data_IF_531332339111
#
_entry.id   IF_531332339111
#
_cell.length_a   1.000
_cell.length_b   1.000
_cell.length_c   1.000
_cell.angle_alpha   90.00
_cell.angle_beta   90.00
_cell.angle_gamma   90.00
#
_symmetry.space_group_name_H-M   'P 1'
#
loop_
_entity.id
_entity.type
_entity.pdbx_description
1 polymer ?
#
# COMPACT_ATOMS: atom_id res chain seq x y z
N UNK A 1 -0.42 0.43 -40.39
CA UNK A 1 -1.30 -0.09 -39.32
C UNK A 1 -1.25 0.59 -37.67
N UNK A 2 -2.06 1.42 -37.69
CA UNK A 2 -2.26 2.49 -36.16
C UNK A 2 -2.40 1.48 -35.09
N UNK A 3 -1.57 1.48 -34.14
CA UNK A 3 -1.74 0.92 -32.73
C UNK A 3 -2.88 1.62 -32.18
N UNK A 4 -3.79 0.33 -31.82
CA UNK A 4 -5.42 0.73 -30.92
C UNK A 4 -5.18 1.22 -29.81
N UNK A 5 -5.48 2.63 -29.25
CA UNK A 5 -5.30 2.87 -28.08
C UNK A 5 -6.04 2.10 -27.21
N UNK A 6 -5.67 2.40 -25.70
CA UNK A 6 -6.27 1.32 -24.67
C UNK A 6 -7.90 1.67 -24.22
N UNK A 7 -8.54 0.81 -24.07
CA UNK A 7 -9.85 1.61 -23.40
C UNK A 7 -9.86 1.29 -22.17
N UNK A 8 -10.33 2.19 -21.28
CA UNK A 8 -10.22 2.28 -20.14
C UNK A 8 -10.99 1.33 -19.53
N UNK A 9 -12.55 1.99 -20.03
CA UNK A 9 -13.98 0.79 -19.17
C UNK A 9 -13.68 -0.18 -19.88
N UNK A 10 -13.34 -1.05 -20.77
CA UNK A 10 -13.02 -2.56 -21.11
C UNK A 10 -12.01 -2.69 -20.17
N UNK A 11 -10.82 -2.05 -20.05
CA UNK A 11 -9.74 -2.96 -19.01
C UNK A 11 -10.10 -2.87 -17.76
N UNK A 12 -10.63 -1.97 -17.11
CA UNK A 12 -11.31 -2.00 -16.04
C UNK A 12 -12.77 -2.57 -15.78
N UNK A 13 -13.34 -2.85 -16.89
CA UNK A 13 -14.42 -3.76 -16.37
C UNK A 13 -14.47 -5.64 -16.73
N UNK A 14 -13.30 -5.80 -17.52
CA UNK A 14 -12.69 -6.84 -17.86
C UNK A 14 -11.63 -7.22 -16.16
N UNK A 15 -11.18 -6.51 -15.45
CA UNK A 15 -10.52 -6.79 -14.31
C UNK A 15 -11.77 -6.55 -13.35
N UNK A 16 -12.58 -6.63 -13.04
CA UNK A 16 -13.40 -5.96 -12.35
C UNK A 16 -14.31 -7.79 -12.52
N UNK A 17 -14.83 -8.25 -13.82
CA UNK A 17 -15.09 -9.13 -14.12
C UNK A 17 -14.47 -10.02 -13.88
N UNK A 18 -13.34 -10.20 -14.13
CA UNK A 18 -12.46 -11.65 -13.19
C UNK A 18 -12.62 -12.11 -12.42
N UNK A 19 -12.54 -10.59 -11.09
CA UNK A 19 -12.55 -10.65 -9.19
C UNK A 19 -13.76 -11.22 -9.34
N UNK A 20 -14.78 -10.76 -9.54
CA UNK A 20 -16.10 -10.91 -9.63
C UNK A 20 -16.73 -12.41 -10.28
N UNK A 21 -16.99 -12.71 -11.56
CA UNK A 21 -17.22 -13.63 -12.05
C UNK A 21 -16.53 -15.16 -11.87
N UNK A 22 -15.08 -14.73 -11.72
CA UNK A 22 -14.11 -16.24 -11.40
C UNK A 22 -14.22 -16.39 -9.66
N UNK A 23 -14.72 -15.51 -8.60
CA UNK A 23 -13.90 -15.57 -7.68
C UNK A 23 -14.31 -17.03 -7.15
N UNK A 24 -15.18 -18.09 -7.80
CA UNK A 24 -14.80 -19.73 -7.04
C UNK A 24 -13.27 -19.59 -7.67
N UNK A 25 -12.67 -19.42 -9.10
CA UNK A 25 -11.50 -20.06 -8.96
C UNK A 25 -10.32 -19.05 -8.95
N UNK A 26 -10.41 -18.07 -8.09
CA UNK A 26 -10.17 -17.41 -7.01
C UNK A 26 -9.48 -17.64 -5.64
N UNK A 27 -10.63 -18.33 -4.73
CA UNK A 27 -10.77 -19.00 -4.14
C UNK A 27 -10.16 -20.33 -3.86
N UNK A 28 -10.36 -21.24 -4.83
CA UNK A 28 -9.46 -21.82 -4.95
C UNK A 28 -8.09 -22.20 -5.35
N UNK A 29 -7.50 -21.06 -5.79
CA UNK A 29 -5.80 -20.16 -5.94
C UNK A 29 -5.52 -19.74 -4.88
N UNK A 30 -6.18 -19.35 -4.02
CA UNK A 30 -5.74 -18.26 -3.26
C UNK A 30 -5.81 -18.48 -1.93
N UNK A 31 -6.92 -19.65 -1.37
CA UNK A 31 -7.01 -20.16 -0.18
C UNK A 31 -6.31 -20.47 0.82
N UNK A 32 -5.33 -21.36 0.14
CA UNK A 32 -4.35 -22.37 0.86
C UNK A 32 -3.21 -21.33 1.24
N UNK A 33 -3.00 -19.76 0.37
CA UNK A 33 -1.60 -19.38 0.35
C UNK A 33 -2.32 -18.17 1.58
N UNK A 34 -2.87 -17.60 1.37
CA UNK A 34 -3.99 -16.84 2.34
C UNK A 34 -3.71 -17.34 3.70
N UNK A 35 -4.55 -18.64 3.81
CA UNK A 35 -4.34 -18.94 5.34
C UNK A 35 -3.44 -19.41 5.88
N UNK A 36 -2.23 -19.74 5.01
CA UNK A 36 -0.87 -19.65 5.46
C UNK A 36 0.26 -18.57 5.31
N UNK A 37 -0.85 -17.39 4.54
CA UNK A 37 -0.12 -15.80 5.15
C UNK A 37 -0.82 -15.36 6.97
N UNK A 38 -1.84 -15.90 6.55
CA UNK A 38 -2.39 -15.17 7.82
C UNK A 38 -1.59 -15.57 8.97
N UNK A 39 -1.55 -17.73 9.25
CA UNK A 39 -0.86 -17.91 10.29
C UNK A 39 0.38 -17.76 10.22
N UNK A 40 1.14 -16.98 9.27
CA UNK A 40 2.59 -17.08 9.21
C UNK A 40 2.27 -15.44 9.98
N UNK A 41 1.47 -14.47 9.72
CA UNK A 41 1.29 -12.79 10.37
C UNK A 41 1.17 -12.86 11.31
N UNK A 42 0.16 -14.38 12.05
CA UNK A 42 0.29 -14.27 13.34
C UNK A 42 1.24 -15.10 14.38
N UNK A 43 2.23 -15.64 13.66
CA UNK A 43 3.25 -16.18 14.15
C UNK A 43 4.37 -15.23 14.20
N UNK A 44 4.54 -14.34 13.46
CA UNK A 44 5.51 -13.16 12.78
C UNK A 44 4.85 -12.43 14.34
N UNK A 45 4.24 -12.01 14.86
CA UNK A 45 4.10 -10.81 15.51
C UNK A 45 4.52 -11.51 17.07
N UNK A 46 4.63 -12.73 17.69
CA UNK A 46 5.00 -13.67 18.32
C UNK A 46 6.46 -13.12 18.44
N UNK A 47 6.80 -13.37 17.19
CA UNK A 47 8.35 -13.99 17.00
C UNK A 47 8.92 -12.57 17.31
N UNK A 48 8.16 -10.88 16.72
CA UNK A 48 8.27 -9.82 17.20
C UNK A 48 8.95 -9.87 18.84
N UNK A 49 7.71 -9.90 19.37
CA UNK A 49 7.38 -9.77 21.04
C UNK A 49 8.97 -10.56 21.38
N UNK A 50 9.02 -11.59 21.09
CA UNK A 50 9.91 -12.57 21.76
C UNK A 50 11.04 -12.15 21.67
N UNK A 51 11.13 -11.52 20.60
CA UNK A 51 12.96 -10.73 19.95
C UNK A 51 12.72 -9.38 21.14
N UNK A 52 11.85 -9.05 21.55
CA UNK A 52 11.75 -7.60 22.14
C UNK A 52 12.02 -7.70 23.41
N UNK A 53 11.32 -8.68 23.94
CA UNK A 53 11.67 -9.10 25.16
C UNK A 53 13.12 -10.37 25.38
N UNK A 54 13.60 -11.25 24.83
CA UNK A 54 14.50 -11.58 24.75
C UNK A 54 13.85 -13.02 25.94
N UNK A 55 12.82 -13.47 25.70
CA UNK A 55 12.29 -14.58 26.01
C UNK A 55 11.18 -14.79 25.22
N UNK A 56 10.62 -16.45 24.69
CA UNK A 56 10.04 -17.21 24.48
C UNK A 56 8.53 -16.75 24.80
N UNK A 57 7.68 -15.65 23.79
CA UNK A 57 6.62 -15.25 23.88
C UNK A 57 5.26 -16.22 23.48
N UNK A 58 4.38 -16.71 24.03
CA UNK A 58 3.10 -17.97 23.51
C UNK A 58 2.25 -17.18 24.20
N UNK A 59 1.29 -17.88 23.33
CA UNK A 59 -0.46 -17.76 23.62
C UNK A 59 -1.03 -17.38 24.42
N UNK A 60 -0.41 -18.61 25.88
CA UNK A 60 -0.68 -18.36 27.24
C UNK A 60 0.05 -17.34 27.81
N UNK A 61 1.05 -16.61 27.63
CA UNK A 61 1.08 -15.66 28.15
C UNK A 61 0.72 -14.40 27.35
N UNK A 62 0.08 -14.13 26.56
CA UNK A 62 -0.44 -12.93 26.24
C UNK A 62 -2.33 -13.37 26.94
N UNK A 63 -2.42 -14.58 26.75
CA UNK A 63 -4.19 -14.63 27.42
C UNK A 63 -3.76 -14.52 28.74
N UNK A 64 -2.79 -14.82 29.39
CA UNK A 64 -2.23 -14.46 31.38
C UNK A 64 -2.46 -12.86 31.21
N UNK A 65 -1.76 -12.05 30.29
CA UNK A 65 -1.63 -10.75 29.97
C UNK A 65 -3.40 -9.74 29.89
N UNK A 66 -4.39 -10.55 29.68
CA UNK A 66 -5.46 -10.38 29.58
C UNK A 66 -5.62 -8.93 28.55
N UNK A 67 -4.56 -9.01 27.35
CA UNK A 67 -4.53 -8.27 26.47
C UNK A 67 -5.63 -8.68 25.09
N UNK A 68 -5.98 -7.50 24.36
CA UNK A 68 -6.35 -7.79 23.38
C UNK A 68 -6.00 -7.77 21.90
N UNK A 69 -5.88 -9.02 21.20
CA UNK A 69 -5.17 -9.11 20.21
C UNK A 69 -4.51 -7.93 19.17
N UNK A 70 -5.74 -6.92 19.09
CA UNK A 70 -5.20 -5.24 18.39
C UNK A 70 -3.98 -4.65 18.90
N UNK A 71 -3.95 -5.01 20.62
CA UNK A 71 -3.05 -4.37 21.56
C UNK A 71 -1.86 -4.85 21.13
N UNK A 72 -1.87 -6.52 21.19
CA UNK A 72 -1.21 -7.07 21.02
C UNK A 72 0.23 -7.04 19.49
N UNK A 73 -0.99 -6.68 18.77
CA UNK A 73 -0.35 -6.37 17.27
C UNK A 73 0.37 -4.96 17.27
N UNK A 74 -0.32 -4.13 17.94
CA UNK A 74 0.23 -2.75 18.15
C UNK A 74 1.65 -2.64 18.66
N UNK A 75 1.90 -3.46 19.56
CA UNK A 75 2.81 -3.31 20.82
C UNK A 75 3.61 -3.99 19.83
N UNK A 76 3.77 -5.19 19.00
CA UNK A 76 4.62 -5.93 18.15
C UNK A 76 5.17 -4.95 17.30
N UNK A 77 4.56 -4.28 16.50
CA UNK A 77 4.53 -2.98 15.43
C UNK A 77 5.41 -1.66 16.13
N UNK A 78 5.39 -1.57 17.53
CA UNK A 78 6.21 -0.53 17.68
C UNK A 78 7.25 -0.76 18.25
N UNK A 79 7.34 -2.63 19.17
CA UNK A 79 8.73 -3.12 19.08
C UNK A 79 9.60 -2.90 17.78
N UNK A 80 9.09 -3.62 16.40
CA UNK A 80 9.51 -3.71 15.48
C UNK A 80 10.23 -2.44 14.65
N UNK A 81 9.52 -1.35 15.52
CA UNK A 81 9.89 0.15 14.97
C UNK A 81 11.18 0.65 15.84
N UNK A 82 10.90 0.36 17.27
CA UNK A 82 12.17 0.79 18.32
C UNK A 82 13.65 0.19 17.58
N UNK A 83 13.23 -1.46 17.27
CA UNK A 83 14.87 -2.25 16.80
C UNK A 83 14.83 -2.16 15.21
N UNK A 84 14.46 -1.12 14.67
CA UNK A 84 14.12 -1.03 12.98
C UNK A 84 15.90 -0.93 12.88
N UNK A 85 16.68 -1.93 12.25
CA UNK A 85 17.86 -2.09 11.88
C UNK A 85 19.03 -2.73 12.96
N UNK A 86 18.73 -2.76 13.77
CA UNK A 86 19.05 -4.54 14.47
C UNK A 86 19.56 -5.99 13.60
N UNK A 87 20.39 -6.60 13.59
CA UNK A 87 20.53 -7.68 13.00
C UNK A 87 19.28 -9.01 12.66
N UNK A 88 19.11 -8.98 14.07
CA UNK A 88 18.00 -9.86 14.86
C UNK A 88 16.38 -9.52 13.69
N UNK A 89 16.54 -8.41 13.89
CA UNK A 89 15.16 -7.66 13.48
C UNK A 89 15.04 -7.32 12.08
N UNK A 90 16.20 -7.35 11.51
CA UNK A 90 16.64 -7.26 9.68
C UNK A 90 16.33 -8.62 9.22
N UNK A 91 16.78 -9.28 9.76
CA UNK A 91 17.01 -11.07 9.59
C UNK A 91 15.38 -11.82 9.71
N UNK A 92 14.54 -11.34 10.47
CA UNK A 92 13.08 -11.21 10.67
C UNK A 92 12.41 -10.79 9.69
N UNK A 93 12.66 -9.62 9.35
CA UNK A 93 11.77 -8.37 8.20
C UNK A 93 12.35 -9.06 7.22
N UNK A 94 13.28 -9.52 6.58
CA UNK A 94 13.49 -9.77 5.23
C UNK A 94 12.52 -11.27 4.77
N UNK A 95 13.22 -12.43 5.97
CA UNK A 95 12.60 -13.60 6.04
C UNK A 95 10.89 -13.60 5.84
N UNK A 96 10.36 -12.92 6.82
CA UNK A 96 9.00 -12.40 6.57
C UNK A 96 8.13 -11.85 5.32
N UNK A 97 9.50 -11.06 4.40
CA UNK A 97 9.07 -10.79 3.51
C UNK A 97 8.65 -11.22 2.04
N UNK A 98 9.90 -12.23 2.45
CA UNK A 98 10.31 -13.43 1.16
C UNK A 98 9.29 -14.55 1.85
N UNK A 99 9.05 -14.76 2.60
CA UNK A 99 7.73 -15.90 2.75
C UNK A 99 6.34 -15.70 2.39
N UNK A 100 5.90 -13.92 2.92
CA UNK A 100 5.00 -13.61 2.19
C UNK A 100 5.10 -13.14 0.67
N UNK A 101 5.88 -12.86 0.17
CA UNK A 101 6.44 -12.74 -1.41
C UNK A 101 6.02 -14.44 -2.37
N UNK A 102 6.79 -15.14 -1.94
CA UNK A 102 6.41 -16.74 -2.41
C UNK A 102 5.08 -17.12 -2.24
N UNK A 103 4.26 -17.05 -0.58
CA UNK A 103 2.97 -17.47 -0.32
C UNK A 103 1.83 -16.74 -1.38
N UNK A 104 2.27 -15.32 -1.81
CA UNK A 104 1.43 -14.46 -2.83
C UNK A 104 1.68 -14.73 -4.14
N UNK A 105 3.04 -15.10 -4.61
CA UNK A 105 3.40 -15.10 -5.41
C UNK A 105 2.65 -16.70 -6.45
N UNK A 106 2.66 -17.71 -5.12
CA UNK A 106 1.94 -18.61 -5.69
C UNK A 106 0.60 -19.10 -5.77
N UNK A 107 -0.31 -17.96 -5.44
CA UNK A 107 -1.72 -17.83 -6.51
C UNK A 107 -1.89 -16.95 -7.54
N UNK A 108 -0.89 -15.68 -7.39
CA UNK A 108 -0.77 -14.22 -7.90
C UNK A 108 -0.40 -14.95 -9.45
N UNK A 109 0.66 -16.09 -9.76
CA UNK A 109 1.09 -16.52 -10.69
C UNK A 109 0.12 -16.88 -11.70
N UNK A 110 -0.30 -17.80 -11.32
CA UNK A 110 -1.69 -19.07 -11.76
C UNK A 110 -3.20 -18.10 -11.97
N UNK A 111 -3.57 -16.28 -11.31
CA UNK A 111 -4.67 -16.11 -11.05
C UNK A 111 -4.31 -15.56 -12.83
N UNK A 112 -3.28 -14.75 -12.62
CA UNK A 112 -2.43 -13.91 -14.12
C UNK A 112 -2.41 -14.82 -14.91
N UNK A 113 -2.04 -15.88 -15.34
CA UNK A 113 -2.23 -16.96 -16.42
C UNK A 113 -3.41 -17.58 -16.53
N UNK A 114 -4.56 -17.46 -15.64
CA UNK A 114 -5.90 -17.85 -15.78
C UNK A 114 -6.74 -16.52 -16.43
N UNK A 115 -6.50 -15.51 -16.58
CA UNK A 115 -7.17 -14.08 -16.42
C UNK A 115 -6.29 -14.25 -17.89
N UNK A 116 -4.69 -13.85 -18.11
CA UNK A 116 -4.39 -14.06 -19.70
C UNK A 116 -4.61 -14.69 -20.61
N UNK A 117 -3.79 -15.78 -20.27
CA UNK A 117 -3.76 -17.04 -21.27
C UNK A 117 -5.51 -17.72 -21.16
N UNK A 118 -6.06 -17.49 -20.47
CA UNK A 118 -7.70 -18.26 -20.39
C UNK A 118 -7.18 -19.78 -19.77
N UNK A 119 -5.90 -20.14 -19.16
CA UNK A 119 -6.01 -21.53 -18.67
C UNK A 119 -6.58 -21.79 -17.98
N UNK A 120 -7.23 -23.33 -17.76
CA UNK A 120 -8.23 -23.73 -16.93
C UNK A 120 -7.44 -23.96 -15.28
N UNK A 121 -8.22 -23.47 -14.63
CA UNK A 121 -7.99 -23.87 -13.11
C UNK A 121 -7.28 -25.62 -12.77
N UNK A 122 -6.26 -25.37 -12.14
CA UNK A 122 -6.18 -26.97 -11.41
C UNK A 122 -6.84 -27.64 -10.63
N UNK A 123 -7.70 -28.92 -11.34
CA UNK A 123 -8.56 -29.29 -10.04
C UNK A 123 -8.06 -29.46 -8.85
N UNK A 124 -8.51 -29.44 -7.92
CA UNK A 124 -8.38 -29.60 -6.45
C UNK A 124 -8.46 -28.56 -5.41
N UNK A 125 -8.79 -27.88 -4.10
CA UNK A 125 -9.05 -26.50 -3.26
C UNK A 125 -7.45 -26.59 -2.80
N UNK A 126 -6.68 -27.47 -2.36
CA UNK A 126 -5.44 -27.53 -1.88
C UNK A 126 -4.06 -27.42 -2.63
N UNK A 127 -3.98 -26.21 -3.12
CA UNK A 127 -2.90 -25.75 -3.78
C UNK A 127 -1.92 -24.79 -3.72
N UNK A 128 -0.71 -24.89 -3.62
CA UNK A 128 0.18 -23.86 -3.64
C UNK A 128 1.47 -24.15 -4.01
N UNK A 129 1.03 -23.67 -5.20
CA UNK A 129 2.25 -23.95 -6.28
C UNK A 129 3.64 -23.15 -6.40
N UNK A 130 4.61 -23.89 -6.51
CA UNK A 130 5.97 -22.48 -6.71
C UNK A 130 6.77 -23.62 -7.59
N UNK A 131 7.05 -22.48 -8.35
CA UNK A 131 7.81 -22.98 -10.10
C UNK A 131 8.38 -21.87 -10.38
N UNK A 132 8.88 -22.10 -11.74
CA UNK A 132 9.48 -20.95 -12.85
C UNK A 132 8.80 -19.65 -12.58
N UNK A 133 7.19 -19.65 -13.14
CA UNK A 133 6.34 -19.09 -13.06
C UNK A 133 5.89 -17.96 -11.70
N UNK A 134 6.26 -18.49 -10.63
CA UNK A 134 6.02 -18.00 -9.45
C UNK A 134 7.47 -17.14 -9.01
N UNK A 135 8.60 -17.78 -9.65
CA UNK A 135 10.09 -16.96 -9.69
C UNK A 135 10.34 -15.76 -10.54
N UNK A 136 9.01 -15.97 -11.87
CA UNK A 136 9.05 -14.60 -12.71
C UNK A 136 8.85 -13.44 -11.99
N UNK A 137 7.27 -13.74 -11.58
CA UNK A 137 6.25 -12.82 -10.90
C UNK A 137 7.26 -12.51 -9.40
N UNK A 138 7.77 -13.25 -8.97
CA UNK A 138 8.97 -12.49 -7.90
C UNK A 138 10.00 -11.88 -8.38
N UNK A 139 11.02 -11.83 -9.18
CA UNK A 139 11.92 -11.49 -10.13
C UNK A 139 11.37 -10.14 -10.47
N UNK A 140 10.12 -10.21 -11.46
CA UNK A 140 10.10 -9.17 -12.29
C UNK A 140 9.40 -7.89 -10.98
N UNK A 141 8.61 -8.56 -9.85
CA UNK A 141 8.44 -7.63 -8.72
C UNK A 141 9.77 -6.87 -7.76
N UNK A 142 10.60 -7.57 -8.11
CA UNK A 142 11.99 -7.17 -7.02
C UNK A 142 12.46 -6.65 -7.72
N UNK A 143 12.73 -6.77 -9.33
CA UNK A 143 13.24 -5.53 -10.00
C UNK A 143 12.65 -3.88 -9.79
N UNK A 144 11.62 -4.55 -10.04
CA UNK A 144 10.49 -2.85 -10.03
C UNK A 144 11.15 -2.44 -8.21
N UNK A 145 10.52 -3.30 -7.37
CA UNK A 145 11.35 -2.66 -6.01
C UNK A 145 12.82 -1.99 -5.92
N UNK A 146 13.68 -2.75 -6.40
CA UNK A 146 15.19 -2.56 -6.18
C UNK A 146 15.12 -1.20 -6.68
N UNK A 147 14.60 -1.01 -7.54
CA UNK A 147 14.93 0.58 -8.66
C UNK A 147 14.16 1.06 -8.25
N UNK A 148 12.87 1.28 -7.11
CA UNK A 148 12.51 2.36 -6.43
C UNK A 148 13.38 2.49 -5.24
N UNK A 149 13.98 1.34 -4.51
CA UNK A 149 14.70 1.47 -3.34
C UNK A 149 15.76 2.47 -3.97
N UNK A 150 16.62 2.22 -5.00
CA UNK A 150 17.80 2.46 -5.67
C UNK A 150 17.47 4.09 -5.91
N UNK A 151 16.65 4.26 -6.51
CA UNK A 151 16.30 5.42 -7.51
C UNK A 151 15.65 6.25 -6.93
N UNK A 152 14.54 6.33 -6.03
CA UNK A 152 13.45 6.46 -5.05
C UNK A 152 14.21 7.19 -3.73
N UNK A 153 13.71 5.63 -3.23
CA UNK A 153 13.43 5.44 -1.35
C UNK A 153 14.88 6.03 -0.60
N UNK A 154 15.87 5.54 -1.42
CA UNK A 154 17.75 5.66 -0.77
C UNK A 154 17.85 7.16 -1.22
N UNK A 155 18.18 7.82 -1.91
CA UNK A 155 18.10 9.44 -2.34
C UNK A 155 17.37 9.75 -1.65
N UNK A 156 15.61 9.51 -1.60
CA UNK A 156 15.08 10.91 -0.39
C UNK A 156 15.48 10.64 0.90
N UNK A 157 15.61 8.98 1.68
CA UNK A 157 15.68 8.70 3.02
C UNK A 157 17.08 9.21 2.95
N UNK A 158 17.84 9.64 2.73
CA UNK A 158 19.55 10.07 2.79
C UNK A 158 19.21 11.46 2.48
N UNK A 159 18.83 11.62 1.39
CA UNK A 159 18.60 13.65 1.69
C UNK A 159 17.89 14.17 2.66
N UNK A 160 16.87 13.33 3.08
CA UNK A 160 15.93 13.44 4.26
C UNK A 160 16.20 13.75 5.43
N UNK A 161 17.40 12.57 5.27
CA UNK A 161 18.30 12.42 6.91
C UNK A 161 18.55 13.07 6.96
N UNK A 162 19.66 14.18 5.96
CA UNK A 162 20.43 14.80 6.19
C UNK A 162 20.07 16.05 6.35
N UNK A 163 19.34 16.24 5.72
CA UNK A 163 18.41 17.50 5.39
C UNK A 163 18.04 17.36 6.98
N UNK A 164 17.76 16.44 8.15
CA UNK A 164 16.95 16.90 9.40
C UNK A 164 18.10 16.63 10.46
N UNK A 165 18.89 16.00 10.02
CA UNK A 165 20.54 16.16 10.85
C UNK A 165 20.92 17.17 10.61
N UNK A 166 21.15 18.34 9.47
CA UNK A 166 21.31 19.35 9.44
C UNK A 166 20.63 20.55 10.24
N UNK A 167 19.67 20.20 10.04
CA UNK A 167 18.15 20.82 10.69
C UNK A 167 18.03 20.95 11.79
N UNK A 168 18.47 19.63 12.64
CA UNK A 168 18.63 18.95 14.48
C UNK A 168 19.74 20.18 15.00
N UNK A 169 20.45 19.68 14.32
CA UNK A 169 22.29 20.36 14.35
C UNK A 169 21.98 21.75 14.58
N UNK A 170 21.76 22.56 13.98
CA UNK A 170 21.47 24.01 13.74
C UNK A 170 20.48 24.38 14.70
N UNK A 171 19.53 23.87 14.94
CA UNK A 171 18.61 24.39 15.71
C UNK A 171 19.15 23.73 17.44
N UNK A 172 19.59 22.82 17.54
CA UNK A 172 20.31 22.65 18.88
C UNK A 172 21.59 23.07 19.12
N UNK A 173 22.29 24.03 18.09
CA UNK A 173 23.27 24.78 18.68
C UNK A 173 22.59 26.02 19.18
N UNK A 174 23.46 26.17 20.56
CA UNK A 174 23.52 27.10 21.51
C UNK A 174 23.89 28.85 20.65
N UNK A 175 23.14 29.27 20.42
CA UNK A 175 23.59 30.65 19.79
C UNK A 175 23.21 31.91 21.31
N UNK A 176 24.61 33.05 20.66
CA UNK A 176 24.44 34.07 22.57
C UNK A 176 23.82 35.18 21.62
N UNK A 177 22.45 35.74 22.04
CA UNK A 177 21.95 36.71 21.76
C UNK A 177 21.80 38.01 23.11
N UNK A 178 22.15 39.33 22.67
CA UNK A 178 22.22 40.26 23.07
C UNK A 178 20.87 41.03 23.66
N UNK A 179 20.49 41.34 24.49
CA UNK A 179 18.63 41.23 24.43
C UNK A 179 18.82 42.99 24.54
N UNK A 180 20.16 43.55 24.93
CA UNK A 180 20.35 45.17 25.16
C UNK A 180 21.47 45.01 24.70
N UNK A 181 21.42 46.08 23.24
CA UNK A 181 22.84 46.63 22.57
C UNK A 181 23.90 46.77 23.78
N UNK A 182 23.87 47.32 24.55
CA UNK A 182 24.38 48.25 25.25
C UNK A 182 25.03 47.37 26.60
N UNK A 183 25.01 46.45 26.90
CA UNK A 183 25.31 45.52 28.38
C UNK A 183 25.49 44.28 27.47
N UNK A 184 26.88 43.97 27.80
CA UNK A 184 27.38 42.69 27.89
C UNK A 184 26.96 41.50 28.60
N UNK A 185 26.14 42.28 30.05
CA UNK A 185 26.05 40.91 31.38
C UNK A 185 24.58 40.31 30.57
N UNK A 186 23.88 41.42 30.01
CA UNK A 186 22.46 40.59 29.41
C UNK A 186 22.82 39.75 28.38
N UNK A 187 23.93 38.69 28.15
CA UNK A 187 23.81 37.41 27.22
C UNK A 187 22.89 36.52 27.57
N UNK A 188 22.35 36.13 26.87
CA UNK A 188 21.04 34.79 26.71
C UNK A 188 21.56 33.85 25.88
N UNK A 189 21.90 32.52 26.38
CA UNK A 189 21.74 31.43 25.41
C UNK A 189 20.23 31.37 25.15
N UNK A 190 19.92 31.78 23.38
CA UNK A 190 18.90 31.25 22.86
C UNK A 190 19.30 29.86 21.95
N UNK A 191 18.02 28.57 21.89
CA UNK A 191 18.57 27.69 20.82
C UNK A 191 18.14 28.15 19.29
N UNK A 192 19.08 27.70 18.23
CA UNK A 192 19.03 27.83 17.19
C UNK A 192 17.09 28.00 16.81
N UNK A 193 16.63 26.99 17.07
CA UNK A 193 15.17 26.93 17.06
C UNK A 193 13.95 28.22 17.54
N UNK A 194 14.19 28.94 18.53
CA UNK A 194 13.81 30.52 19.37
C UNK A 194 14.63 31.37 18.68
N UNK A 195 15.43 31.18 17.96
CA UNK A 195 15.94 32.43 17.38
C UNK A 195 15.85 32.30 15.82
N UNK A 196 15.49 31.79 15.41
CA UNK A 196 15.08 31.34 13.82
C UNK A 196 13.19 31.08 13.72
N UNK A 197 12.56 31.31 14.57
CA UNK A 197 11.22 31.24 14.90
C UNK A 197 10.97 29.76 13.88
N UNK A 198 11.61 28.90 13.29
CA UNK A 198 11.39 27.70 12.82
C UNK A 198 10.43 26.65 13.28
N UNK A 199 10.25 26.46 14.22
CA UNK A 199 9.63 25.14 14.60
C UNK A 199 8.48 24.72 14.00
N UNK A 200 7.52 25.50 13.50
CA UNK A 200 6.59 24.76 12.25
C UNK A 200 7.02 24.00 11.31
N UNK A 201 8.21 24.40 10.81
CA UNK A 201 9.70 24.02 9.52
C UNK A 201 9.21 22.30 10.03
N UNK A 202 8.85 22.03 11.24
CA UNK A 202 9.47 20.34 11.56
C UNK A 202 8.52 19.47 11.31
N UNK A 203 7.12 20.02 11.21
CA UNK A 203 5.97 19.09 11.74
C UNK A 203 5.40 18.84 9.90
N UNK A 204 5.92 19.35 9.29
CA UNK A 204 4.80 19.65 7.83
C UNK A 204 5.50 19.71 6.96
N UNK A 205 6.84 19.76 6.60
CA UNK A 205 7.13 20.13 5.13
C UNK A 205 8.42 19.29 4.47
N UNK A 206 9.20 18.36 5.66
CA UNK A 206 10.81 17.41 5.12
C UNK A 206 9.50 16.53 3.67
N UNK A 207 9.01 15.62 4.10
CA UNK A 207 8.09 14.87 3.15
C UNK A 207 7.41 15.42 2.16
N UNK A 208 6.62 16.44 2.88
CA UNK A 208 6.23 16.95 1.64
C UNK A 208 6.51 17.89 0.69
N UNK A 209 7.68 17.93 0.84
CA UNK A 209 8.60 18.93 -0.08
C UNK A 209 9.50 17.59 -0.91
N UNK A 210 9.74 16.74 -0.59
CA UNK A 210 10.17 15.22 -0.99
C UNK A 210 9.11 14.27 -1.81
N UNK A 211 7.55 15.07 -1.33
CA UNK A 211 6.76 14.07 -2.02
C UNK A 211 6.19 15.21 -3.28
N UNK A 212 6.49 16.49 -3.08
CA UNK A 212 6.45 17.36 -4.25
C UNK A 212 7.40 17.69 -5.80
N UNK A 213 8.87 17.45 -5.33
CA UNK A 213 9.72 16.98 -6.03
C UNK A 213 9.39 15.79 -6.81
N UNK A 214 9.33 14.62 -6.27
CA UNK A 214 8.80 13.40 -7.04
C UNK A 214 7.59 13.39 -7.95
N UNK A 215 6.53 14.39 -7.35
CA UNK A 215 5.44 14.64 -8.21
C UNK A 215 6.00 15.56 -9.34
N UNK A 216 6.82 16.49 -9.37
CA UNK A 216 7.25 17.28 -9.88
C UNK A 216 8.46 16.87 -11.23
N UNK A 217 9.09 15.64 -11.07
CA UNK A 217 10.05 14.41 -11.47
C UNK A 217 9.04 14.17 -12.62
N UNK A 218 8.08 12.88 -12.11
CA UNK A 218 7.47 12.54 -12.62
C UNK A 218 6.21 12.56 -13.39
N UNK A 219 5.83 14.35 -13.26
CA UNK A 219 5.19 14.70 -14.44
C UNK A 219 6.18 15.61 -15.03
N UNK A 220 7.54 15.82 -14.89
CA UNK A 220 8.02 15.72 -16.26
C UNK A 220 8.37 14.85 -17.16
N UNK A 221 9.31 13.90 -15.91
CA UNK A 221 9.37 12.55 -16.92
C UNK A 221 7.62 12.28 -18.00
N UNK A 222 6.92 12.10 -17.75
CA UNK A 222 5.78 11.75 -18.23
C UNK A 222 5.18 12.97 -19.20
N UNK A 223 5.35 13.99 -18.96
CA UNK A 223 5.38 14.97 -19.86
C UNK A 223 6.71 15.18 -21.33
N UNK A 224 7.91 14.95 -20.75
CA UNK A 224 8.56 14.88 -22.04
C UNK A 224 8.96 13.39 -22.65
N UNK A 225 8.28 12.08 -22.20
CA UNK A 225 7.84 10.97 -22.77
C UNK A 225 6.56 10.77 -23.66
N UNK A 226 5.45 11.74 -23.19
CA UNK A 226 4.33 11.83 -24.25
C UNK A 226 4.22 13.17 -25.37
N UNK A 227 5.47 13.50 -25.85
CA UNK A 227 6.31 14.51 -26.77
C UNK A 227 5.33 13.88 -28.18
N UNK A 228 4.06 14.21 -28.74
CA UNK A 228 3.42 13.60 -30.18
C UNK A 228 4.39 13.51 -31.64
N UNK A 229 4.67 12.21 -31.87
CA UNK A 229 4.88 12.73 -33.41
C UNK A 229 4.05 13.38 -34.49
N UNK A 230 4.11 13.84 -35.36
CA UNK A 230 3.40 14.88 -36.36
C UNK A 230 1.96 13.69 -36.40
N UNK A 231 2.11 12.54 -36.42
CA UNK A 231 0.16 12.02 -36.69
C UNK A 231 -0.03 12.15 -35.60
N UNK A 232 0.20 12.71 -34.68
CA UNK A 232 -0.80 12.54 -33.11
C UNK A 232 -1.31 14.14 -32.84
N UNK A 233 -0.70 15.28 -33.56
CA UNK A 233 -0.98 16.52 -33.55
C UNK A 233 -2.30 17.26 -34.52
N UNK A 234 -2.89 15.74 -34.89
CA UNK A 234 -4.46 15.95 -35.79
C UNK A 234 -5.51 16.17 -34.87
N UNK A 235 -5.00 15.67 -33.58
CA UNK A 235 -5.90 15.52 -32.17
C UNK A 235 -6.64 16.89 -31.71
N UNK A 236 -5.77 17.81 -32.30
CA UNK A 236 -5.86 19.15 -31.92
C UNK A 236 -5.86 19.98 -30.27
N UNK A 237 -4.67 19.08 -29.33
CA UNK A 237 -5.10 19.19 -28.03
C UNK A 237 -3.09 19.68 -28.10
N UNK A 238 -3.23 20.97 -28.18
CA UNK A 238 -1.76 21.84 -27.77
C UNK A 238 -0.94 21.52 -26.92
N UNK A 239 0.31 21.58 -27.00
CA UNK A 239 1.39 21.70 -25.54
C UNK A 239 0.57 21.82 -24.50
N UNK A 240 -0.13 23.14 -24.88
CA UNK A 240 -0.76 23.68 -22.88
C UNK A 240 -1.86 23.12 -22.90
N UNK A 241 -2.56 22.52 -23.61
CA UNK A 241 -3.60 21.46 -22.90
C UNK A 241 -3.24 20.12 -22.28
N UNK A 242 -2.03 19.89 -22.82
CA UNK A 242 -1.52 18.36 -22.31
C UNK A 242 -0.68 18.88 -20.95
N UNK A 243 -0.40 19.75 -20.85
CA UNK A 243 0.09 20.23 -19.75
C UNK A 243 -0.65 19.85 -18.44
N UNK A 244 -1.53 21.04 -18.85
CA UNK A 244 -3.08 21.37 -17.72
C UNK A 244 -3.36 19.58 -17.89
N UNK A 245 -3.97 19.27 -18.51
CA UNK A 245 -4.19 18.03 -18.74
C UNK A 245 -3.38 16.81 -17.49
N UNK A 246 -2.50 16.58 -18.36
CA UNK A 246 -0.90 16.45 -17.22
C UNK A 246 -0.96 16.56 -15.59
N UNK A 247 -1.34 17.38 -15.41
CA UNK A 247 -1.24 18.58 -14.01
C UNK A 247 -2.23 18.44 -12.86
N UNK A 248 -3.97 18.37 -13.89
CA UNK A 248 -4.77 17.88 -13.38
C UNK A 248 -4.91 16.45 -13.18
N UNK A 249 -4.47 15.50 -14.11
CA UNK A 249 -4.63 13.97 -13.72
C UNK A 249 -3.77 13.43 -12.35
N UNK A 250 -2.42 14.43 -12.13
CA UNK A 250 -1.74 14.31 -11.35
C UNK A 250 -2.23 14.70 -9.46
N UNK A 251 -2.96 16.03 -10.14
CA UNK A 251 -3.77 16.79 -8.94
C UNK A 251 -5.09 15.23 -8.59
N UNK A 252 -5.40 15.19 -9.38
CA UNK A 252 -6.75 14.37 -9.12
C UNK A 252 -6.42 12.70 -7.93
N UNK A 253 -5.00 12.38 -8.61
CA UNK A 253 -4.20 11.16 -8.19
C UNK A 253 -3.74 11.35 -6.91
N UNK A 254 -3.06 12.55 -6.65
CA UNK A 254 -2.91 12.99 -5.42
C UNK A 254 -3.72 13.34 -4.38
N UNK A 255 -4.98 14.15 -4.55
CA UNK A 255 -6.38 14.81 -3.89
C UNK A 255 -6.54 13.23 -3.65
N UNK A 256 -7.02 12.25 -4.24
CA UNK A 256 -7.29 10.80 -4.21
C UNK A 256 -6.70 10.15 -3.02
N UNK A 257 -5.48 10.04 -2.90
CA UNK A 257 -4.84 9.53 -1.87
C UNK A 257 -4.66 10.36 -0.73
N UNK A 258 -4.75 11.49 -0.64
CA UNK A 258 -5.29 12.28 0.77
C UNK A 258 -6.89 12.12 1.16
N UNK A 259 -7.13 12.17 0.47
CA UNK A 259 -8.78 12.26 0.41
C UNK A 259 -9.15 10.30 1.84
N UNK A 260 -8.02 9.41 0.75
CA UNK A 260 -8.42 8.36 1.41
C UNK A 260 -7.71 7.72 2.39
N UNK A 261 -6.57 8.69 2.48
CA UNK A 261 -5.72 8.57 4.02
C UNK A 261 -6.71 9.22 5.48
N UNK A 262 -7.55 10.09 4.83
CA UNK A 262 -8.38 10.79 6.10
C UNK A 262 -9.43 10.24 6.38
N UNK A 263 -9.89 9.35 5.55
CA UNK A 263 -11.14 7.92 5.43
C UNK A 263 -10.63 6.54 6.38
N UNK A 264 -9.11 6.34 6.50
CA UNK A 264 -8.76 5.24 6.79
C UNK A 264 -8.83 5.34 8.25
N UNK A 265 -8.99 4.22 8.79
CA UNK A 265 -9.72 3.85 10.13
C UNK A 265 -8.77 3.83 10.91
N UNK A 266 -9.11 4.72 12.15
CA UNK A 266 -7.66 4.77 13.42
C UNK A 266 -7.29 6.14 13.09
N UNK A 267 -7.42 6.93 11.61
CA UNK A 267 -6.56 8.43 11.45
C UNK A 267 -7.48 9.68 12.43
N UNK A 268 -8.93 9.10 12.34
CA UNK A 268 -9.75 10.07 13.10
C UNK A 268 -9.38 10.42 14.51
N UNK A 269 -8.78 9.63 15.44
CA UNK A 269 -8.39 9.40 16.16
C UNK A 269 -7.02 10.18 17.07
N UNK A 270 -6.23 10.49 15.94
CA UNK A 270 -4.90 11.21 15.98
C UNK A 270 -5.22 12.40 16.00
N UNK A 271 -3.98 13.08 16.83
CA UNK A 271 -4.41 14.43 16.74
C UNK A 271 -3.67 14.93 15.56
N UNK A 272 -3.93 16.12 15.51
CA UNK A 272 -3.47 17.30 14.24
C UNK A 272 -2.02 17.22 13.59
N UNK A 273 -1.32 16.42 14.48
CA UNK A 273 0.60 16.55 13.82
C UNK A 273 0.66 15.58 13.24
N UNK A 274 0.11 14.38 14.12
CA UNK A 274 0.28 13.46 13.83
C UNK A 274 -0.33 12.47 12.61
N UNK A 275 -1.54 13.40 12.62
CA UNK A 275 -2.38 13.35 11.04
C UNK A 275 -2.01 14.21 10.37
N UNK A 276 -1.03 14.92 10.05
CA UNK A 276 -0.03 15.64 8.86
C UNK A 276 0.98 14.75 8.40
N UNK A 277 1.86 14.43 9.73
CA UNK A 277 2.62 13.42 9.35
C UNK A 277 2.50 12.77 8.77
N UNK A 278 1.59 11.64 9.27
CA UNK A 278 1.37 10.68 8.43
C UNK A 278 0.45 10.85 6.59
N UNK A 279 -0.25 12.01 6.48
CA UNK A 279 -0.36 12.72 5.62
C UNK A 279 0.66 12.85 3.92
N UNK A 280 1.87 13.31 4.95
CA UNK A 280 3.22 13.31 4.22
C UNK A 280 3.71 12.51 3.86
N UNK A 281 3.73 11.32 5.21
CA UNK A 281 4.43 10.27 4.80
C UNK A 281 3.53 9.28 3.16
N UNK A 282 2.48 9.25 3.63
CA UNK A 282 1.73 8.34 2.64
C UNK A 282 1.56 9.46 1.30
N UNK A 283 1.53 10.76 1.59
CA UNK A 283 1.85 11.07 -0.13
C UNK A 283 2.87 10.68 -0.35
N UNK A 284 4.09 11.02 0.14
CA UNK A 284 5.52 10.08 -0.36
C UNK A 284 5.55 9.09 -0.90
N UNK A 285 4.93 8.20 -0.61
CA UNK A 285 4.89 6.81 -0.58
C UNK A 285 4.28 6.50 -1.74
N UNK A 286 2.99 7.52 -2.20
CA UNK A 286 2.11 7.15 -3.06
C UNK A 286 3.19 7.73 -4.28
N UNK A 287 3.25 8.80 -4.65
CA UNK A 287 4.37 9.74 -5.34
C UNK A 287 5.61 8.41 -5.81
N UNK A 288 6.31 8.23 -4.81
CA UNK A 288 7.35 7.17 -4.88
C UNK A 288 7.19 5.83 -5.80
N UNK A 289 5.92 4.73 -5.37
CA UNK A 289 5.26 3.98 -5.26
C UNK A 289 4.69 4.00 -6.81
N UNK A 290 4.41 5.57 -7.75
CA UNK A 290 3.53 5.63 -9.26
C UNK A 290 4.94 5.98 -9.67
N UNK A 291 6.38 6.33 -9.08
CA UNK A 291 7.24 6.62 -9.75
C UNK A 291 7.70 5.28 -10.05
N UNK A 292 7.82 4.24 -9.20
CA UNK A 292 8.85 2.78 -9.57
C UNK A 292 7.53 1.92 -10.60
N UNK A 293 6.51 2.55 -10.47
CA UNK A 293 5.65 1.50 -11.18
C UNK A 293 5.85 2.14 -13.12
N UNK A 294 6.22 3.11 -12.89
CA UNK A 294 6.45 4.33 -14.15
C UNK A 294 7.85 3.72 -14.54
N UNK A 295 9.04 3.41 -14.07
CA UNK A 295 9.94 2.71 -14.13
C UNK A 295 9.88 1.36 -14.43
N UNK A 296 9.69 0.88 -13.44
CA UNK A 296 9.44 -0.92 -13.39
C UNK A 296 8.84 -1.64 -14.49
N UNK A 297 7.76 -0.71 -15.33
CA UNK A 297 6.95 -0.87 -16.11
C UNK A 297 7.93 -0.67 -17.49
N UNK A 298 8.81 -0.17 -17.36
CA UNK A 298 9.75 0.29 -18.51
C UNK A 298 10.96 -0.56 -18.99
N UNK A 299 11.87 -0.64 -17.41
CA UNK A 299 12.99 -1.17 -17.65
C UNK A 299 12.86 -2.83 -17.68
N UNK A 300 11.73 -3.64 -17.29
CA UNK A 300 11.96 -4.84 -17.34
C UNK A 300 10.28 -4.87 -17.62
N UNK A 301 9.86 -6.38 -17.87
CA UNK A 301 8.78 -6.77 -18.15
C UNK A 301 7.98 -7.05 -16.72
N UNK A 302 6.61 -6.24 -16.71
CA UNK A 302 5.92 -6.33 -15.70
C UNK A 302 5.01 -7.69 -15.49
N UNK A 303 4.81 -8.28 -14.17
CA UNK A 303 4.77 -9.47 -13.97
C UNK A 303 3.56 -10.23 -14.93
N UNK A 304 2.69 -9.59 -15.59
CA UNK A 304 1.50 -9.90 -16.31
C UNK A 304 2.45 -10.41 -17.42
N UNK A 305 3.23 -9.87 -17.90
CA UNK A 305 4.39 -10.19 -19.47
C UNK A 305 5.22 -11.48 -19.17
N UNK A 306 5.92 -11.43 -17.91
CA UNK A 306 6.84 -11.92 -17.37
C UNK A 306 6.37 -13.12 -17.26
N UNK A 307 5.15 -13.74 -16.23
CA UNK A 307 4.55 -14.51 -15.98
C UNK A 307 3.99 -15.58 -17.75
N UNK A 308 3.17 -14.69 -18.39
CA UNK A 308 2.65 -15.03 -19.33
C UNK A 308 3.42 -16.11 -20.40
N UNK A 309 4.34 -14.54 -20.69
CA UNK A 309 5.37 -15.26 -21.76
C UNK A 309 6.37 -16.24 -21.42
N UNK A 310 6.42 -16.57 -19.98
CA UNK A 310 7.60 -17.40 -19.58
C UNK A 310 8.71 -16.69 -19.43
N UNK A 311 9.19 -15.31 -20.08
CA UNK A 311 10.33 -14.64 -20.27
C UNK A 311 10.42 -13.40 -19.59
N UNK A 312 11.47 -13.00 -19.14
CA UNK A 312 11.83 -11.90 -18.36
C UNK A 312 12.33 -10.97 -19.11
N UNK A 313 12.27 -11.06 -20.87
CA UNK A 313 12.26 -9.64 -22.45
C UNK A 313 11.30 -8.73 -22.00
N UNK A 314 11.69 -7.59 -22.41
CA UNK A 314 10.96 -6.36 -22.52
C UNK A 314 10.30 -6.29 -23.49
N UNK A 315 9.96 -7.24 -24.70
CA UNK A 315 9.97 -6.55 -25.46
C UNK A 315 7.99 -6.76 -25.66
N UNK A 316 7.31 -5.50 -26.01
CA UNK A 316 5.97 -5.90 -26.33
C UNK A 316 5.53 -5.11 -25.05
N UNK A 317 6.44 -5.24 -23.68
CA UNK A 317 5.88 -4.57 -22.48
C UNK A 317 5.52 -2.98 -22.34
N UNK A 318 6.76 -2.43 -23.32
CA UNK A 318 6.89 -1.17 -24.47
C UNK A 318 5.60 -0.22 -24.60
N UNK A 319 4.96 -0.95 -24.91
CA UNK A 319 3.55 -1.21 -26.23
C UNK A 319 2.38 -0.68 -25.45
N UNK A 320 2.56 -1.39 -24.15
CA UNK A 320 1.46 -0.76 -23.33
C UNK A 320 1.52 0.81 -22.73
N UNK A 321 2.77 0.78 -22.56
CA UNK A 321 3.45 1.89 -21.42
C UNK A 321 4.28 3.29 -22.25
N UNK A 322 3.84 3.40 -23.90
CA UNK A 322 4.36 3.90 -25.43
C UNK A 322 2.88 4.91 -24.81
N UNK A 323 3.16 6.53 -25.65
CA UNK A 323 2.54 7.23 -26.05
C UNK A 323 1.12 7.79 -24.69
N UNK A 324 -0.09 8.29 -25.31
CA UNK A 324 -1.18 8.34 -24.52
C UNK A 324 -1.70 7.21 -23.91
N UNK A 325 -1.05 6.54 -24.24
CA UNK A 325 -1.83 4.85 -22.85
C UNK A 325 -0.98 4.81 -21.46
N UNK A 326 -0.65 5.98 -21.47
CA UNK A 326 0.38 5.89 -19.84
C UNK A 326 -0.92 6.93 -19.60
N UNK A 327 -1.39 7.95 -19.91
CA UNK A 327 -2.45 8.32 -18.95
C UNK A 327 -3.92 7.70 -19.16
N UNK A 328 -3.83 6.44 -20.19
CA UNK A 328 -5.54 5.91 -19.85
C UNK A 328 -4.94 4.69 -19.31
N UNK A 329 -3.52 4.05 -18.64
CA UNK A 329 -3.56 3.09 -17.90
C UNK A 329 -3.52 3.93 -16.61
N UNK A 330 -3.09 4.99 -16.16
CA UNK A 330 -3.41 6.10 -15.39
C UNK A 330 -5.10 6.52 -14.94
N UNK A 331 -5.90 6.54 -15.85
CA UNK A 331 -7.33 6.76 -15.65
C UNK A 331 -7.56 5.13 -15.59
N UNK A 332 -7.09 3.71 -16.22
CA UNK A 332 -7.43 2.70 -15.25
C UNK A 332 -7.54 2.54 -14.27
N UNK A 333 -6.17 2.85 -13.56
CA UNK A 333 -6.15 2.43 -12.25
C UNK A 333 -6.32 3.59 -11.19
N UNK A 334 -6.93 4.77 -11.75
CA UNK A 334 -7.73 5.70 -11.28
C UNK A 334 -9.46 5.67 -10.83
N UNK A 335 -10.02 4.92 -12.18
CA UNK A 335 -11.06 3.89 -12.20
C UNK A 335 -11.57 2.70 -10.74
N UNK A 336 -10.34 1.64 -11.39
CA UNK A 336 -10.08 1.02 -10.31
C UNK A 336 -9.96 1.19 -8.70
N UNK A 337 -9.31 1.88 -8.56
CA UNK A 337 -8.99 2.63 -7.16
C UNK A 337 -10.50 3.33 -6.60
N UNK A 338 -10.96 4.20 -7.31
CA UNK A 338 -12.45 4.51 -6.96
C UNK A 338 -13.58 3.78 -7.20
N UNK A 339 -13.79 2.43 -7.29
CA UNK A 339 -14.26 1.67 -7.61
C UNK A 339 -14.22 0.65 -6.29
N UNK A 340 -13.01 0.46 -6.51
CA UNK A 340 -12.49 -0.27 -4.99
C UNK A 340 -12.63 0.24 -3.67
N UNK A 341 -12.29 1.21 -3.56
CA UNK A 341 -12.16 2.77 -2.65
C UNK A 341 -14.10 2.49 -2.37
N UNK A 342 -14.84 2.91 -3.23
CA UNK A 342 -16.55 3.27 -2.96
C UNK A 342 -16.77 1.86 -2.18
N UNK A 343 -16.28 0.43 -2.57
CA UNK A 343 -16.42 -0.66 -2.38
C UNK A 343 -16.13 -1.03 -0.99
N UNK A 344 -14.64 -0.59 -0.55
CA UNK A 344 -14.61 -0.34 0.98
C UNK A 344 -14.74 0.44 1.88
N UNK A 345 -15.79 1.20 1.63
CA UNK A 345 -16.21 2.28 2.32
C UNK A 345 -17.52 1.93 2.87
N UNK A 346 -18.50 1.04 1.54
CA UNK A 346 -18.95 0.46 1.81
C UNK A 346 -19.49 -0.55 2.70
N UNK A 347 -18.62 -1.22 2.40
CA UNK A 347 -17.65 -2.72 3.01
C UNK A 347 -18.04 -2.04 4.55
N UNK A 348 -17.16 -0.81 5.08
CA UNK A 348 -17.12 -0.31 6.22
C UNK A 348 -18.15 0.08 6.74
N UNK A 349 -18.92 0.93 5.95
CA UNK A 349 -20.38 1.32 6.58
C UNK A 349 -21.18 0.16 7.26
N UNK A 350 -21.14 -0.81 6.33
CA UNK A 350 -22.11 -2.09 6.58
C UNK A 350 -21.49 -2.71 8.08
N UNK A 351 -20.20 -2.97 7.81
CA UNK A 351 -19.94 -3.50 8.86
C UNK A 351 -19.72 -3.08 10.67
N UNK A 352 -20.16 -1.35 10.33
CA UNK A 352 -20.20 -0.74 11.31
C UNK A 352 -21.51 -1.01 11.80
N UNK A 353 -22.35 -0.69 11.10
CA UNK A 353 -24.00 -0.93 11.33
C UNK A 353 -24.19 -2.20 11.88
N UNK A 354 -23.87 -3.38 10.83
CA UNK A 354 -23.90 -4.73 12.01
C UNK A 354 -23.12 -4.60 13.21
N UNK A 355 -22.54 -4.10 13.32
CA UNK A 355 -21.11 -4.03 14.94
C UNK A 355 -21.87 -3.40 15.72
N UNK A 356 -22.72 -2.20 15.41
CA UNK A 356 -23.66 -1.51 15.99
C UNK A 356 -24.98 -2.37 16.48
N UNK A 357 -25.67 -2.96 15.79
CA UNK A 357 -26.69 -3.77 15.78
C UNK A 357 -26.30 -4.87 16.85
N UNK A 358 -25.37 -5.21 16.65
CA UNK A 358 -25.03 -6.66 17.71
C UNK A 358 -24.54 -6.24 18.93
N UNK A 359 -24.05 -5.24 19.28
CA UNK A 359 -23.57 -4.18 20.71
C UNK A 359 -25.21 -3.86 20.73
N UNK A 360 -25.91 -3.69 20.15
CA UNK A 360 -27.39 -3.23 20.97
C UNK A 360 -28.15 -4.79 21.20
N UNK A 361 -27.89 -6.07 20.42
CA UNK A 361 -28.15 -6.87 20.64
C UNK A 361 -27.84 -8.04 22.19
N UNK A 362 -25.93 -7.52 21.87
CA UNK A 362 -25.50 -8.36 23.15
C UNK A 362 -25.91 -7.60 24.22
N UNK A 363 -26.06 -6.24 24.50
CA UNK A 363 -26.86 -4.86 25.67
C UNK A 363 -28.23 -5.56 25.71
N UNK A 364 -28.53 -5.84 25.28
CA UNK A 364 -30.15 -6.57 25.09
C UNK A 364 -30.34 -7.86 26.36
N UNK A 365 -29.61 -8.89 25.54
CA UNK A 365 -29.33 -10.04 26.25
C UNK A 365 -28.38 -9.98 27.49
N UNK A 366 -27.62 -9.51 27.94
CA UNK A 366 -26.81 -8.75 28.89
C UNK A 366 -27.72 -8.27 29.91
N UNK A 367 -29.02 -7.67 29.51
CA UNK A 367 -29.77 -6.91 30.44
C UNK A 367 -30.93 -8.38 30.47
N UNK A 368 -31.44 -8.74 30.17
CA UNK A 368 -32.35 -10.41 29.98
C UNK A 368 -31.34 -11.32 30.93
N UNK A 369 -30.20 -11.52 30.71
CA UNK A 369 -29.48 -12.34 31.84
C UNK A 369 -29.24 -12.07 32.71
N UNK A 370 -29.12 -10.91 32.75
CA UNK A 370 -29.14 -10.40 34.07
C UNK A 370 -30.23 -10.71 35.40
N UNK A 371 -31.77 -10.32 34.68
CA UNK A 371 -32.97 -10.77 34.97
C UNK A 371 -33.52 -11.76 35.19
N UNK A 372 -32.70 -12.95 34.95
CA UNK A 372 -32.96 -14.53 34.67
C UNK A 372 -31.94 -14.93 36.05
N UNK A 373 -31.21 -14.34 36.21
CA UNK A 373 -29.75 -14.79 37.31
C UNK A 373 -28.62 -15.78 36.47
N UNK A 374 -28.14 -15.58 35.20
CA UNK A 374 -27.79 -16.48 34.26
C UNK A 374 -26.51 -15.98 33.92
N UNK A 375 -24.92 -16.14 34.04
CA UNK A 375 -23.98 -15.82 33.47
C UNK A 375 -24.07 -15.33 32.37
N UNK A 376 -24.04 -14.15 31.88
CA UNK A 376 -24.05 -13.24 31.03
C UNK A 376 -22.92 -12.89 30.23
N UNK A 377 -21.46 -13.41 30.67
CA UNK A 377 -20.43 -13.59 29.82
C UNK A 377 -19.89 -14.49 28.94
N UNK A 378 -20.70 -15.47 29.03
CA UNK A 378 -20.31 -16.79 28.17
C UNK A 378 -21.00 -16.52 26.66
N UNK A 379 -22.41 -15.98 26.81
CA UNK A 379 -23.18 -15.25 25.67
C UNK A 379 -22.35 -14.04 25.04
N UNK A 380 -21.88 -13.16 25.50
CA UNK A 380 -20.92 -12.29 24.78
C UNK A 380 -19.53 -12.79 24.91
N UNK A 381 -19.03 -13.87 24.90
CA UNK A 381 -17.85 -13.89 24.16
C UNK A 381 -18.37 -14.82 23.05
N UNK A 382 -19.02 -15.54 22.93
CA UNK A 382 -19.75 -16.50 22.00
C UNK A 382 -20.33 -15.09 20.75
N UNK A 383 -20.76 -14.41 21.20
CA UNK A 383 -21.05 -13.21 20.28
C UNK A 383 -19.47 -12.26 19.31
N UNK A 384 -18.96 -11.95 20.69
CA UNK A 384 -17.62 -11.21 20.19
C UNK A 384 -16.49 -12.46 19.31
N UNK A 385 -16.58 -13.59 19.37
CA UNK A 385 -15.82 -14.67 18.62
C UNK A 385 -16.20 -15.11 17.19
N UNK A 386 -18.26 -14.66 17.42
CA UNK A 386 -18.67 -14.95 16.16
C UNK A 386 -18.52 -13.80 14.97
N UNK A 387 -18.40 -12.25 15.45
CA UNK A 387 -18.44 -11.55 15.20
C UNK A 387 -16.72 -11.64 14.62
N UNK A 388 -15.56 -11.89 15.41
CA UNK A 388 -14.40 -11.54 14.98
C UNK A 388 -13.87 -12.56 13.69
N UNK A 389 -14.30 -13.97 13.97
CA UNK A 389 -14.20 -15.06 12.94
C UNK A 389 -15.32 -14.74 11.87
N UNK A 390 -16.27 -13.48 11.68
CA UNK A 390 -17.44 -13.27 10.44
C UNK A 390 -16.26 -11.89 9.87
N UNK A 391 -15.52 -11.07 10.35
CA UNK A 391 -14.93 -10.27 10.17
C UNK A 391 -13.04 -10.46 9.45
N UNK A 392 -13.01 -11.83 9.98
CA UNK A 392 -11.90 -12.37 9.44
C UNK A 392 -12.19 -12.83 8.14
N UNK A 393 -13.07 -14.08 7.62
CA UNK A 393 -13.65 -14.04 6.60
C UNK A 393 -13.79 -13.18 5.56
N UNK A 394 -15.28 -12.17 6.18
CA UNK A 394 -15.09 -11.04 4.96
C UNK A 394 -13.40 -10.38 4.53
N UNK A 395 -12.86 -10.42 5.59
CA UNK A 395 -11.48 -9.70 5.01
C UNK A 395 -10.77 -10.27 3.83
N UNK A 396 -10.73 -11.64 4.14
CA UNK A 396 -9.84 -12.56 3.14
C UNK A 396 -10.80 -12.87 2.29
N UNK A 397 -12.38 -12.75 2.28
CA UNK A 397 -13.01 -12.82 0.65
C UNK A 397 -12.78 -11.47 0.25
N UNK A 398 -12.35 -10.10 0.61
CA UNK A 398 -11.92 -8.99 0.21
C UNK A 398 -11.08 -9.08 -0.45
N UNK A 399 -9.96 -9.48 0.17
CA UNK A 399 -8.72 -9.62 0.26
C UNK A 399 -7.91 -10.41 -1.18
N UNK A 400 -8.87 -11.90 -1.37
CA UNK A 400 -9.21 -12.51 -2.64
C UNK A 400 -9.81 -11.96 -3.73
N UNK A 401 -11.00 -11.12 -3.61
CA UNK A 401 -11.16 -10.44 -4.48
C UNK A 401 -10.10 -9.62 -5.25
N UNK A 402 -9.88 -8.36 -4.31
CA UNK A 402 -8.79 -7.35 -4.96
C UNK A 402 -7.25 -7.99 -5.42
N UNK A 403 -7.29 -9.29 -4.84
CA UNK A 403 -6.25 -10.04 -5.72
C UNK A 403 -6.58 -10.26 -7.15
N UNK A 404 -8.01 -11.09 -6.79
CA UNK A 404 -8.15 -11.43 -8.55
C UNK A 404 -8.55 -10.14 -9.43
N UNK A 405 -8.94 -9.02 -8.89
CA UNK A 405 -9.18 -7.91 -9.89
C UNK A 405 -7.33 -7.20 -10.42
N UNK A 406 -6.29 -7.59 -9.44
CA UNK A 406 -5.41 -7.15 -10.13
C UNK A 406 -4.76 -8.08 -10.96
N UNK A 407 -5.17 -9.57 -10.61
CA UNK A 407 -4.61 -10.84 -11.75
C UNK A 407 -4.90 -10.11 -12.85
N UNK A 408 -6.73 -9.84 -13.06
CA UNK A 408 -7.50 -9.80 -14.24
C UNK A 408 -7.03 -8.41 -14.63
N UNK A 409 -6.23 -7.24 -14.00
CA UNK A 409 -6.00 -6.18 -14.82
C UNK A 409 -4.72 -7.02 -15.32
N UNK A 410 -3.76 -7.41 -14.88
CA UNK A 410 -2.58 -7.77 -15.20
C UNK A 410 -2.54 -8.80 -16.54
N UNK A 411 -3.29 -9.91 -16.73
CA UNK A 411 -3.70 -10.57 -17.55
C UNK A 411 -4.10 -9.50 -18.80
N UNK A 412 -4.90 -8.97 -18.83
CA UNK A 412 -5.84 -8.01 -19.75
C UNK A 412 -4.65 -6.94 -20.70
N UNK A 413 -3.67 -5.93 -19.73
CA UNK A 413 -2.88 -5.81 -20.28
C UNK A 413 -1.75 -7.14 -21.00
N UNK A 414 -1.63 -7.52 -20.02
CA UNK A 414 -0.91 -8.87 -21.50
C UNK A 414 -1.41 -8.92 -22.65
N UNK A 415 -2.49 -9.06 -22.79
CA UNK A 415 -3.18 -9.72 -24.00
C UNK A 415 -3.15 -7.99 -24.58
N UNK A 416 -2.99 -7.10 -24.39
CA UNK A 416 -2.87 -5.78 -24.65
C UNK A 416 -1.53 -5.59 -25.37
N UNK A 417 -0.37 -6.19 -24.80
CA UNK A 417 0.58 -5.95 -25.19
C UNK A 417 0.83 -6.83 -26.10
N UNK A 418 0.56 -8.01 -26.64
CA UNK A 418 0.41 -9.13 -28.04
C UNK A 418 -0.42 -9.02 -29.39
N UNK A 419 -1.46 -7.84 -28.69
CA UNK A 419 -2.52 -7.62 -30.14
C UNK A 419 -1.79 -7.10 -31.13
N UNK A 420 -0.49 -7.58 -31.68
CA UNK A 420 -0.14 -6.92 -32.87
C UNK A 420 0.47 -8.07 -33.21
#
# INVERSE_FOLDING_TARGET
>A
MGLMPLNVFSIAGEALNFGWRRFETILRAGWLPLTLILVFNMASVFLWLSLAYGEAITFTDVAASGARWPQVIALAQQKAAEQAGAGPALALQAGSLIVTAMLVASFMAPLIRYAGLGERPARGLLRAPFGPDQIRFLAAGALSSVVFALAVYAPVTMMTTAVLGFMGTAMTTPYATFPDADSLHTAQIILGADRFGVRWLYGWQVWSLAAAAFAALLISVVFGHVAPRAEDRKAGIGPLGRGLGTVLAFAAFFGAAAWLYAQAPGVAALDATAKADGLSGVLFAVAAGAFAAFVGLRLFPYAGVAVCRRSMAIAGSLRVTRRFNLFRLLAVFGLLAAVLAGAQLLLVFLTGQVGAALTGVIAAAQGAARLEGGDANDALRAGIWLWAAGGVVANALWTLFTYGVTAGLMGRLYRESERV
#
